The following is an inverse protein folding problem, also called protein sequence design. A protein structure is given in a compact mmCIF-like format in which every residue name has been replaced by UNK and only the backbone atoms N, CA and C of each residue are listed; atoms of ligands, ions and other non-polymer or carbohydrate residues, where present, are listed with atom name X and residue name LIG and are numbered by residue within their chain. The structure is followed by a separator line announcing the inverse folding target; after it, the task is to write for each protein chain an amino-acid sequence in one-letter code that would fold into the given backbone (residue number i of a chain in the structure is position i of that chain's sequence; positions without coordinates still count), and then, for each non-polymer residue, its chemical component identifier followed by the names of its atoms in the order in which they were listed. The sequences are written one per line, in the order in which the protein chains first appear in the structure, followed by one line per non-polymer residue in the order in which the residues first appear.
data_IF_682306772402
#
_entry.id   IF_682306772402
#
_cell.length_a   1.000
_cell.length_b   1.000
_cell.length_c   1.000
_cell.angle_alpha   90.00
_cell.angle_beta   90.00
_cell.angle_gamma   90.00
#
_symmetry.space_group_name_H-M   'P 1'
#
loop_
_entity.id
_entity.type
_entity.pdbx_description
1 polymer ?
#
# COMPACT_ATOMS: atom_id res chain seq x y z
N UNK A 1 13.93 9.78 1.10
CA UNK A 1 12.41 9.36 0.06
C UNK A 1 13.44 8.15 -0.66
N UNK A 2 12.53 7.28 -0.94
CA UNK A 2 12.62 6.52 -2.16
C UNK A 2 12.04 6.76 -3.42
N UNK A 3 12.94 6.48 -4.02
CA UNK A 3 12.24 6.90 -5.98
C UNK A 3 10.84 5.60 -6.40
N UNK A 4 9.73 6.58 -6.57
CA UNK A 4 8.72 5.33 -6.87
C UNK A 4 7.38 5.45 -5.29
N UNK A 5 8.11 5.92 -4.26
CA UNK A 5 7.36 5.32 -2.95
C UNK A 5 6.18 6.20 -2.93
N UNK A 6 6.18 7.82 -4.03
CA UNK A 6 5.32 8.68 -3.69
C UNK A 6 3.95 8.58 -4.27
N UNK A 7 3.80 7.13 -5.04
CA UNK A 7 2.70 7.08 -6.11
C UNK A 7 2.08 5.38 -5.49
N UNK A 8 1.00 5.01 -5.55
CA UNK A 8 0.01 3.99 -4.91
C UNK A 8 0.55 2.77 -5.91
N UNK A 9 1.16 1.32 -5.85
CA UNK A 9 1.64 0.28 -6.58
C UNK A 9 0.44 0.12 -7.46
N UNK A 10 -0.85 -0.10 -7.39
CA UNK A 10 -1.67 -0.45 -7.82
C UNK A 10 -1.97 0.44 -9.18
N UNK A 11 -2.32 1.76 -8.55
CA UNK A 11 -3.18 2.80 -9.64
C UNK A 11 -2.82 4.05 -9.82
N UNK A 12 -1.11 4.06 -8.96
CA UNK A 12 -0.30 5.48 -9.75
C UNK A 12 -0.88 6.77 -9.02
N UNK A 13 -1.94 7.15 -7.69
CA UNK A 13 -2.65 7.77 -7.47
C UNK A 13 -1.39 7.98 -5.82
N UNK A 14 -1.33 9.14 -6.10
CA UNK A 14 -1.04 9.80 -5.16
C UNK A 14 -1.48 10.97 -4.04
N UNK A 15 -1.21 10.76 -2.59
CA UNK A 15 -0.23 10.11 -1.97
C UNK A 15 -0.82 8.65 -1.28
N UNK A 16 0.38 8.33 -1.25
CA UNK A 16 0.65 6.22 -1.08
C UNK A 16 1.50 6.20 0.79
N UNK A 17 0.37 6.56 1.63
CA UNK A 17 0.49 6.59 2.84
C UNK A 17 0.05 5.25 3.64
N UNK A 18 -0.03 4.33 2.72
CA UNK A 18 -0.11 2.94 3.33
C UNK A 18 1.01 2.02 2.77
N UNK A 19 1.68 0.82 3.24
CA UNK A 19 2.24 -0.20 2.78
C UNK A 19 1.82 -1.48 3.35
N UNK A 20 1.77 -2.41 2.03
CA UNK A 20 1.62 -3.96 2.55
C UNK A 20 3.23 -4.32 2.67
N UNK A 21 3.29 -4.66 4.23
CA UNK A 21 4.71 -5.24 4.71
C UNK A 21 5.18 -6.36 4.34
N UNK A 22 3.90 -7.69 3.76
CA UNK A 22 4.46 -8.81 3.15
C UNK A 22 4.94 -8.49 1.68
N UNK A 23 4.05 -7.79 0.98
CA UNK A 23 4.28 -7.48 -0.79
C UNK A 23 5.83 -6.58 -1.02
N UNK A 24 5.99 -5.85 0.24
CA UNK A 24 6.82 -4.62 -0.04
C UNK A 24 6.30 -3.64 -0.88
N UNK A 25 5.29 -3.25 -0.82
CA UNK A 25 4.38 -2.06 -1.85
C UNK A 25 3.99 -0.83 -1.20
N UNK A 26 3.65 0.08 -1.57
CA UNK A 26 3.20 1.65 -1.19
C UNK A 26 1.67 1.77 -1.55
N UNK A 27 0.86 1.81 -1.45
CA UNK A 27 -0.70 1.73 -1.31
C UNK A 27 -1.03 2.71 -0.89
N UNK A 28 -2.29 3.59 -1.96
CA UNK A 28 -3.35 4.67 -1.45
C UNK A 28 -4.48 3.90 -0.59
N UNK A 29 -5.05 4.99 -0.22
CA UNK A 29 -5.93 4.79 1.03
C UNK A 29 -7.18 3.48 0.66
N UNK A 30 -7.48 3.72 -0.66
CA UNK A 30 -8.48 2.86 -1.23
C UNK A 30 -8.27 1.65 -1.77
N UNK A 31 -7.01 1.51 -2.50
CA UNK A 31 -6.25 -0.06 -2.96
C UNK A 31 -6.01 -0.34 -1.61
N UNK A 32 -5.13 0.38 -0.42
CA UNK A 32 -4.89 0.09 0.70
C UNK A 32 -6.59 -1.33 1.23
N UNK A 33 -7.56 -0.59 1.12
CA UNK A 33 -8.64 -1.46 1.53
C UNK A 33 -9.52 -2.67 0.88
N UNK A 34 -9.03 -2.34 -0.51
CA UNK A 34 -8.96 -3.95 -0.95
C UNK A 34 -7.88 -5.02 -0.29
N UNK A 35 -6.69 -4.62 -0.92
CA UNK A 35 -5.82 -5.31 0.27
C UNK A 35 -6.02 -5.81 1.65
N UNK A 36 -6.86 -5.23 2.19
CA UNK A 36 -7.32 -5.40 3.38
C UNK A 36 -8.10 -6.60 3.38
N UNK A 37 -9.13 -6.42 2.70
CA UNK A 37 -10.31 -7.64 2.42
C UNK A 37 -9.72 -8.59 2.01
N UNK A 38 -8.20 -9.49 1.53
CA UNK A 38 -7.87 -10.33 1.26
C UNK A 38 -7.23 -11.23 2.44
N UNK A 39 -7.50 -10.68 3.48
CA UNK A 39 -6.50 -10.90 4.67
C UNK A 39 -5.07 -10.65 5.00
N UNK A 40 -4.62 -10.75 6.65
CA UNK A 40 -3.32 -10.67 6.60
C UNK A 40 -2.66 -11.92 6.27
N UNK A 41 -2.82 -12.93 5.83
CA UNK A 41 -1.77 -13.93 5.12
C UNK A 41 -1.46 -13.68 3.49
N UNK A 42 -2.28 -13.06 3.13
CA UNK A 42 -1.90 -12.65 1.38
C UNK A 42 -1.15 -11.03 1.64
N UNK A 43 -1.93 -10.05 2.18
CA UNK A 43 -1.81 -8.57 2.38
C UNK A 43 -1.94 -7.99 4.09
N UNK A 44 -0.45 -8.32 4.76
CA UNK A 44 -0.29 -7.39 5.68
C UNK A 44 -0.40 -5.71 5.42
N UNK A 45 -1.18 -5.27 5.49
CA UNK A 45 -0.93 -3.70 5.61
C UNK A 45 -1.34 -2.92 6.51
N UNK A 46 -0.10 -1.95 6.67
CA UNK A 46 -0.11 -1.12 7.55
C UNK A 46 0.07 0.81 7.23
N UNK A 47 0.13 1.19 8.06
CA UNK A 47 -0.22 2.82 7.64
C UNK A 47 1.39 3.25 7.64
N UNK A 48 2.25 4.12 6.48
CA UNK A 48 3.44 4.40 6.58
C UNK A 48 3.28 5.95 7.12
N UNK A 49 3.27 6.62 8.29
CA UNK A 49 3.90 7.62 8.39
C UNK A 49 5.38 7.79 8.69
#
# INVERSE_FOLDING_TARGET
DIPGNSACFDCGTSPSDWASITLGIVLCLECSGVHRSLGVGCSFVRSSE
#
